data_IF_235535736763
#
_entry.id   IF_235535736763
#
_cell.length_a   1.000
_cell.length_b   1.000
_cell.length_c   1.000
_cell.angle_alpha   90.00
_cell.angle_beta   90.00
_cell.angle_gamma   90.00
#
_symmetry.space_group_name_H-M   'P 1'
#
loop_
_entity.id
_entity.type
_entity.pdbx_description
1 polymer ?
#
# COMPACT_ATOMS: atom_id res chain seq x y z
N UNK A 1 -11.18 -8.33 1.86
CA UNK A 1 -12.28 -8.91 2.00
C UNK A 1 -11.91 -9.90 0.64
N UNK A 2 -11.55 -9.36 -0.15
CA UNK A 2 -11.19 -9.93 -1.60
C UNK A 2 -10.43 -11.12 -1.42
N UNK A 3 -8.84 -11.31 -0.76
CA UNK A 3 -8.22 -12.24 -0.49
C UNK A 3 -8.43 -13.18 0.13
N UNK A 4 -9.69 -13.27 1.35
CA UNK A 4 -10.14 -14.33 1.53
C UNK A 4 -11.18 -15.39 1.12
N UNK A 5 -12.12 -14.60 -0.01
CA UNK A 5 -13.06 -15.09 -0.61
C UNK A 5 -12.23 -16.12 -1.48
N UNK A 6 -10.87 -15.66 -1.94
CA UNK A 6 -10.10 -15.98 -3.10
C UNK A 6 -9.61 -18.04 -2.13
N UNK A 7 -9.40 -17.46 -1.32
CA UNK A 7 -9.06 -18.49 0.07
C UNK A 7 -9.72 -19.66 -0.30
N UNK A 8 -11.41 -18.91 0.04
CA UNK A 8 -12.05 -20.02 0.32
C UNK A 8 -12.72 -20.82 -1.02
N UNK A 9 -12.75 -20.12 -2.07
CA UNK A 9 -12.77 -20.64 -3.26
C UNK A 9 -12.01 -21.62 -3.59
N UNK A 10 -10.41 -21.22 -3.34
CA UNK A 10 -9.51 -22.60 -3.67
C UNK A 10 -9.77 -23.84 -2.73
N UNK A 11 -9.74 -23.69 -1.54
CA UNK A 11 -10.50 -25.04 -0.42
C UNK A 11 -11.86 -25.34 -1.37
N UNK A 12 -12.53 -24.63 -1.55
CA UNK A 12 -13.48 -25.53 -1.81
C UNK A 12 -13.76 -25.79 -3.29
N UNK A 13 -12.68 -25.83 -4.08
CA UNK A 13 -12.22 -26.07 -5.59
C UNK A 13 -12.94 -27.69 -5.93
N UNK A 14 -12.37 -28.62 -4.78
CA UNK A 14 -13.29 -30.00 -5.15
C UNK A 14 -14.40 -29.93 -4.81
N UNK A 15 -15.24 -29.53 -4.20
CA UNK A 15 -17.04 -29.51 -3.90
C UNK A 15 -17.39 -28.71 -5.16
N UNK A 16 -16.90 -27.78 -5.85
CA UNK A 16 -16.98 -26.92 -6.62
C UNK A 16 -17.30 -27.72 -8.15
N UNK A 17 -16.11 -28.56 -8.11
CA UNK A 17 -15.71 -29.24 -9.47
C UNK A 17 -17.16 -30.64 -9.20
N UNK A 18 -17.25 -31.25 -8.26
CA UNK A 18 -18.58 -32.13 -8.03
C UNK A 18 -19.45 -32.00 -8.40
N UNK A 19 -19.58 -30.44 -7.76
CA UNK A 19 -21.33 -29.93 -7.81
C UNK A 19 -21.27 -29.95 -9.64
N UNK A 20 -20.51 -28.86 -9.99
CA UNK A 20 -20.52 -28.65 -11.65
C UNK A 20 -20.61 -30.23 -12.21
N UNK A 21 -20.17 -31.39 -12.07
CA UNK A 21 -20.44 -32.38 -12.66
C UNK A 21 -22.21 -33.11 -12.33
N UNK A 22 -22.02 -33.26 -11.35
CA UNK A 22 -23.55 -33.36 -10.67
C UNK A 22 -24.57 -32.83 -11.55
N UNK A 23 -24.18 -31.54 -11.71
CA UNK A 23 -25.27 -30.48 -12.66
C UNK A 23 -24.68 -30.71 -14.16
N UNK A 24 -23.64 -31.51 -15.02
CA UNK A 24 -23.91 -31.96 -16.29
C UNK A 24 -24.40 -32.72 -16.27
N UNK A 25 -25.01 -33.99 -15.58
CA UNK A 25 -25.56 -35.03 -15.56
C UNK A 25 -26.46 -35.28 -15.98
N UNK A 26 -27.53 -33.46 -15.16
CA UNK A 26 -29.06 -33.49 -15.34
C UNK A 26 -29.39 -33.15 -16.73
N UNK A 27 -30.63 -32.86 -16.99
CA UNK A 27 -31.10 -32.99 -18.60
C UNK A 27 -31.49 -31.45 -18.00
N UNK A 28 -31.23 -30.41 -19.28
CA UNK A 28 -30.98 -29.08 -19.17
C UNK A 28 -32.41 -28.28 -18.16
N UNK A 29 -33.47 -29.04 -18.94
CA UNK A 29 -34.77 -28.50 -18.14
C UNK A 29 -34.64 -28.66 -16.58
N UNK A 30 -33.69 -29.80 -15.96
CA UNK A 30 -33.59 -30.11 -14.78
C UNK A 30 -32.84 -29.49 -14.10
N UNK A 31 -31.95 -28.32 -14.76
CA UNK A 31 -31.24 -27.32 -13.95
C UNK A 31 -31.10 -25.79 -14.36
N UNK A 32 -31.68 -25.60 -12.87
CA UNK A 32 -31.80 -23.94 -12.19
C UNK A 32 -31.34 -23.21 -13.40
N UNK A 33 -31.63 -22.03 -13.85
CA UNK A 33 -31.74 -20.91 -14.69
C UNK A 33 -30.92 -20.11 -14.38
N UNK A 34 -30.19 -19.95 -12.90
CA UNK A 34 -29.47 -19.35 -12.34
C UNK A 34 -27.75 -20.35 -12.52
N UNK A 35 -27.94 -21.63 -12.83
CA UNK A 35 -26.78 -22.33 -12.56
C UNK A 35 -26.59 -22.81 -13.95
N UNK A 36 -27.31 -22.59 -14.98
CA UNK A 36 -26.96 -22.93 -16.60
C UNK A 36 -25.48 -22.37 -16.95
N UNK A 37 -25.62 -21.22 -16.87
CA UNK A 37 -24.16 -20.48 -16.85
C UNK A 37 -22.28 -21.26 -16.43
N UNK A 38 -22.98 -21.99 -15.10
CA UNK A 38 -22.06 -22.75 -14.66
C UNK A 38 -21.97 -24.09 -15.41
N UNK A 39 -22.78 -24.34 -15.81
CA UNK A 39 -23.21 -26.21 -16.33
C UNK A 39 -22.19 -25.35 -17.86
N UNK A 40 -22.68 -24.85 -18.54
CA UNK A 40 -21.37 -23.91 -19.72
C UNK A 40 -20.55 -23.43 -19.79
N UNK A 41 -20.34 -23.62 -18.47
CA UNK A 41 -18.51 -22.87 -18.48
C UNK A 41 -17.44 -24.14 -19.31
N UNK A 42 -16.54 -23.70 -19.66
CA UNK A 42 -15.99 -25.13 -20.12
C UNK A 42 -14.23 -25.40 -19.40
N UNK A 43 -14.15 -23.77 -18.76
CA UNK A 43 -12.75 -23.95 -17.59
C UNK A 43 -12.19 -24.79 -16.35
N UNK A 44 -11.08 -25.27 -16.49
CA UNK A 44 -11.30 -26.07 -15.32
C UNK A 44 -11.86 -25.35 -13.92
N UNK A 45 -11.44 -23.76 -14.06
CA UNK A 45 -12.04 -22.96 -12.22
C UNK A 45 -13.47 -22.30 -13.09
N UNK A 46 -14.13 -22.54 -12.42
CA UNK A 46 -15.19 -21.31 -12.78
C UNK A 46 -14.44 -19.86 -12.21
N UNK A 47 -14.95 -18.91 -13.03
CA UNK A 47 -15.07 -17.52 -12.24
C UNK A 47 -15.63 -17.44 -11.45
N UNK A 48 -15.07 -16.32 -10.39
CA UNK A 48 -15.43 -15.98 -8.52
C UNK A 48 -16.82 -15.58 -8.87
N UNK A 49 -17.66 -15.11 -9.63
CA UNK A 49 -18.85 -15.07 -9.48
C UNK A 49 -19.82 -16.22 -9.98
N UNK A 50 -19.45 -17.16 -10.71
CA UNK A 50 -20.09 -18.91 -11.37
C UNK A 50 -19.99 -19.50 -9.71
N UNK A 51 -18.72 -19.07 -9.80
CA UNK A 51 -18.07 -19.68 -7.93
C UNK A 51 -18.98 -19.68 -6.88
N UNK A 52 -19.31 -18.11 -6.40
CA UNK A 52 -20.19 -17.97 -5.46
C UNK A 52 -21.31 -18.52 -5.40
N UNK A 53 -22.44 -18.34 -6.79
CA UNK A 53 -23.49 -18.91 -6.81
C UNK A 53 -23.56 -20.35 -7.36
N UNK A 54 -22.68 -21.20 -7.25
CA UNK A 54 -22.75 -22.56 -7.44
C UNK A 54 -22.82 -22.74 -5.95
N UNK A 55 -21.65 -22.13 -4.79
CA UNK A 55 -21.51 -22.11 -3.31
C UNK A 55 -22.65 -22.23 -2.40
N UNK A 56 -23.94 -21.19 -3.51
CA UNK A 56 -25.46 -20.20 -2.54
C UNK A 56 -25.63 -21.42 -3.01
N UNK A 57 -26.04 -21.98 -3.85
CA UNK A 57 -26.86 -23.17 -4.20
C UNK A 57 -26.82 -24.48 -3.87
N UNK A 58 -25.19 -24.63 -3.49
CA UNK A 58 -25.12 -25.86 -2.72
C UNK A 58 -25.42 -25.99 -1.05
N UNK A 59 -25.35 -24.68 -0.79
CA UNK A 59 -25.78 -24.08 0.50
C UNK A 59 -27.42 -24.49 1.01
N UNK A 60 -27.96 -23.92 -0.09
CA UNK A 60 -29.65 -23.75 -0.31
C UNK A 60 -30.31 -25.27 -0.38
N UNK A 61 -29.76 -25.69 -1.24
CA UNK A 61 -29.85 -27.14 -2.09
C UNK A 61 -29.13 -28.22 -1.61
N UNK A 62 -29.76 -29.28 -0.41
CA UNK A 62 -29.02 -30.32 0.20
C UNK A 62 -29.37 -31.58 -0.87
N UNK A 63 -30.27 -31.39 -1.77
CA UNK A 63 -30.19 -32.67 -2.76
C UNK A 63 -29.10 -32.92 -3.61
N UNK A 64 -28.38 -31.55 -4.25
CA UNK A 64 -27.28 -31.13 -4.52
C UNK A 64 -25.80 -31.70 -4.21
N UNK A 65 -25.73 -31.59 -3.04
CA UNK A 65 -24.80 -31.54 -2.01
C UNK A 65 -24.73 -32.89 -2.06
N UNK A 66 -25.94 -34.07 -1.92
CA UNK A 66 -26.11 -35.21 -2.19
C UNK A 66 -25.53 -35.85 -3.07
N UNK A 67 -26.11 -35.39 -4.16
CA UNK A 67 -25.09 -35.71 -6.03
C UNK A 67 -24.04 -35.61 -5.57
N UNK A 68 -23.24 -34.16 -5.53
CA UNK A 68 -21.90 -33.85 -4.99
C UNK A 68 -21.29 -34.75 -4.79
N UNK A 69 -21.70 -35.70 -3.83
CA UNK A 69 -20.95 -36.34 -2.75
C UNK A 69 -20.62 -38.24 -3.92
N UNK A 70 -21.72 -38.10 -4.23
CA UNK A 70 -22.00 -39.09 -4.99
C UNK A 70 -21.11 -39.26 -6.57
N UNK A 71 -20.83 -37.80 -6.70
CA UNK A 71 -20.07 -37.91 -7.90
C UNK A 71 -18.29 -37.82 -7.72
N UNK A 72 -17.98 -37.77 -6.34
CA UNK A 72 -17.05 -37.29 -5.57
C UNK A 72 -16.71 -38.43 -4.48
N UNK A 73 -16.20 -40.00 -5.01
CA UNK A 73 -16.12 -40.52 -4.33
C UNK A 73 -14.78 -41.06 -3.72
N UNK A 74 -13.32 -39.94 -3.70
CA UNK A 74 -12.45 -39.23 -3.39
C UNK A 74 -13.04 -38.42 -2.26
N UNK A 75 -14.15 -38.27 -1.75
CA UNK A 75 -14.39 -37.09 -0.55
C UNK A 75 -14.13 -37.62 0.70
N UNK A 76 -13.24 -37.33 1.66
CA UNK A 76 -12.63 -37.42 2.19
C UNK A 76 -12.35 -36.63 3.69
N UNK A 77 -13.03 -36.78 4.69
CA UNK A 77 -12.94 -36.02 6.00
C UNK A 77 -12.19 -35.84 6.78
N UNK A 78 -10.81 -37.20 6.44
CA UNK A 78 -9.57 -37.45 7.05
C UNK A 78 -8.69 -37.01 6.12
N UNK A 79 -8.65 -36.48 4.98
CA UNK A 79 -7.39 -36.90 3.72
C UNK A 79 -6.29 -35.77 4.65
N UNK A 80 -5.42 -35.86 4.39
CA UNK A 80 -4.11 -35.04 4.99
C UNK A 80 -4.31 -34.06 3.80
N UNK A 81 -5.08 -33.38 2.72
CA UNK A 81 -4.91 -32.51 1.47
C UNK A 81 -6.18 -31.52 1.79
N UNK A 82 -5.95 -30.12 3.13
CA UNK A 82 -6.63 -29.38 2.98
C UNK A 82 -7.97 -29.06 2.35
N UNK A 83 -7.73 -28.96 1.01
CA UNK A 83 -8.95 -28.50 0.03
C UNK A 83 -9.52 -29.90 -0.21
N UNK A 84 -9.37 -30.99 -0.31
CA UNK A 84 -10.43 -32.03 0.24
C UNK A 84 -11.00 -31.91 1.17
N UNK A 85 -10.08 -31.73 2.47
CA UNK A 85 -10.98 -31.93 3.89
C UNK A 85 -12.15 -31.11 3.76
N UNK A 86 -11.92 -29.49 3.73
CA UNK A 86 -12.27 -28.63 3.31
C UNK A 86 -13.65 -28.85 2.52
N UNK A 87 -13.58 -29.60 1.35
CA UNK A 87 -14.76 -29.81 0.43
C UNK A 87 -15.48 -30.37 1.24
N UNK A 88 -14.87 -31.54 1.13
CA UNK A 88 -15.53 -33.09 1.92
C UNK A 88 -16.53 -32.51 3.45
N UNK A 89 -16.19 -31.68 4.27
CA UNK A 89 -16.65 -31.09 5.13
C UNK A 89 -17.95 -29.89 5.11
N UNK A 90 -17.70 -29.31 4.00
CA UNK A 90 -18.78 -28.61 3.85
C UNK A 90 -19.98 -29.17 2.52
N UNK A 91 -19.78 -30.36 1.56
CA UNK A 91 -20.97 -31.28 1.30
C UNK A 91 -21.34 -31.94 2.60
N UNK A 92 -20.55 -32.57 3.52
CA UNK A 92 -21.06 -33.69 4.24
C UNK A 92 -21.91 -32.84 6.03
N UNK A 93 -21.61 -31.74 6.21
CA UNK A 93 -21.96 -31.10 7.38
C UNK A 93 -22.06 -31.59 8.22
N UNK A 94 -20.77 -32.57 9.01
CA UNK A 94 -21.15 -33.11 10.54
C UNK A 94 -21.27 -32.02 11.58
N UNK A 95 -21.81 -32.83 12.39
CA UNK A 95 -22.35 -31.72 13.49
C UNK A 95 -21.00 -30.94 13.51
N UNK A 96 -21.19 -29.56 13.94
CA UNK A 96 -19.92 -28.43 14.28
C UNK A 96 -18.86 -28.82 12.49
N UNK A 97 -19.10 -28.93 11.76
CA UNK A 97 -18.72 -28.91 10.68
C UNK A 97 -18.00 -27.19 10.02
N UNK A 98 -18.67 -26.67 10.58
CA UNK A 98 -18.43 -24.86 10.33
C UNK A 98 -17.17 -24.59 11.10
N UNK A 99 -17.22 -24.87 12.26
CA UNK A 99 -15.88 -25.00 12.84
C UNK A 99 -14.75 -25.40 12.41
N UNK A 100 -14.79 -26.59 12.10
CA UNK A 100 -14.22 -27.12 11.60
C UNK A 100 -13.21 -26.68 10.31
N UNK A 101 -14.16 -25.90 9.14
CA UNK A 101 -13.69 -25.79 8.30
C UNK A 101 -13.27 -24.23 8.44
N UNK A 102 -13.25 -23.77 9.34
CA UNK A 102 -13.04 -22.49 9.97
C UNK A 102 -11.68 -22.32 10.24
N UNK A 103 -11.43 -23.92 11.05
CA UNK A 103 -9.51 -23.88 11.32
C UNK A 103 -9.09 -24.05 10.26
N UNK A 104 -9.83 -24.98 9.20
CA UNK A 104 -9.03 -25.37 8.02
C UNK A 104 -8.68 -24.13 7.05
N UNK A 105 -9.76 -23.03 7.44
CA UNK A 105 -9.37 -22.07 6.38
C UNK A 105 -8.70 -21.35 7.03
N UNK A 106 -8.33 -21.22 8.55
CA UNK A 106 -7.35 -20.37 9.48
C UNK A 106 -5.82 -20.90 9.09
N UNK A 107 -5.62 -22.51 9.18
CA UNK A 107 -4.58 -23.33 8.69
C UNK A 107 -3.87 -22.57 7.60
N UNK A 108 -5.15 -22.94 6.66
CA UNK A 108 -4.04 -23.21 4.98
C UNK A 108 -3.68 -20.88 4.85
N UNK A 109 -4.43 -19.91 5.32
CA UNK A 109 -4.42 -18.98 5.94
C UNK A 109 -2.71 -18.66 6.19
N UNK A 110 -2.82 -19.03 6.94
CA UNK A 110 -1.53 -19.09 8.17
C UNK A 110 -0.08 -20.18 7.43
N UNK A 111 -0.59 -21.21 6.70
CA UNK A 111 0.62 -21.59 5.75
C UNK A 111 1.27 -20.83 4.42
N UNK A 112 0.20 -20.10 3.90
CA UNK A 112 0.15 -19.05 3.12
C UNK A 112 1.23 -17.57 3.89
N UNK A 113 0.72 -17.45 4.27
CA UNK A 113 1.53 -15.99 5.19
C UNK A 113 3.00 -16.41 5.65
N UNK A 114 3.50 -17.97 6.16
CA UNK A 114 4.65 -18.14 6.26
C UNK A 114 5.16 -18.66 5.10
N UNK A 115 4.77 -19.57 4.28
CA UNK A 115 5.61 -18.66 2.88
C UNK A 115 6.18 -17.90 2.32
N UNK A 116 4.90 -16.88 2.05
CA UNK A 116 5.10 -15.50 2.36
C UNK A 116 6.89 -14.84 2.93
N UNK A 117 6.39 -15.18 4.13
CA UNK A 117 7.54 -14.88 4.87
C UNK A 117 8.98 -15.05 4.90
N UNK A 118 8.62 -16.86 4.48
CA UNK A 118 10.01 -17.03 3.86
C UNK A 118 10.43 -16.83 2.39
N UNK A 119 9.78 -16.22 0.93
CA UNK A 119 9.99 -15.68 0.60
C UNK A 119 10.70 -14.24 0.64
N UNK A 120 10.04 -13.72 1.61
CA UNK A 120 10.64 -12.37 1.46
C UNK A 120 11.91 -12.46 2.40
N UNK A 121 11.92 -13.14 3.47
CA UNK A 121 13.65 -13.32 4.08
C UNK A 121 14.90 -13.88 2.68
N UNK A 122 14.45 -15.07 1.86
CA UNK A 122 15.16 -15.32 0.90
C UNK A 122 15.63 -14.17 0.28
N UNK A 123 14.40 -12.92 0.02
CA UNK A 123 15.04 -11.58 -0.65
C UNK A 123 15.35 -10.51 -0.13
N UNK A 124 14.81 -10.54 1.48
CA UNK A 124 16.30 -10.07 2.24
C UNK A 124 17.80 -10.37 2.41
N UNK A 125 18.18 -11.90 2.42
CA UNK A 125 19.24 -11.79 2.68
C UNK A 125 19.93 -11.81 1.10
N UNK A 126 19.12 -12.06 -0.37
CA UNK A 126 19.58 -11.38 -1.03
C UNK A 126 19.78 -10.53 -1.63
N UNK A 127 19.11 -9.23 -1.30
CA UNK A 127 19.36 -7.99 -1.42
C UNK A 127 20.37 -7.52 -0.31
N UNK A 128 20.67 -8.14 0.76
CA UNK A 128 21.30 -7.29 1.60
C UNK A 128 22.97 -7.96 1.19
N UNK A 129 23.19 -9.31 0.65
CA UNK A 129 24.33 -9.74 -0.08
C UNK A 129 24.66 -8.97 -1.63
N UNK A 130 23.29 -8.42 -2.14
CA UNK A 130 23.92 -6.96 -3.13
C UNK A 130 24.56 -5.97 -2.88
N UNK A 131 23.88 -5.58 -1.64
CA UNK A 131 23.88 -4.25 -0.81
C UNK A 131 25.19 -4.07 -0.41
N UNK A 132 25.61 -5.44 0.43
CA UNK A 132 27.02 -5.39 0.32
C UNK A 132 28.14 -5.61 -0.65
N UNK A 133 27.91 -6.05 -1.72
CA UNK A 133 28.79 -6.09 -3.11
C UNK A 133 28.70 -4.43 -3.63
N UNK A 134 27.59 -4.01 -4.04
CA UNK A 134 27.16 -2.95 -4.75
C UNK A 134 28.15 -1.78 -3.58
N UNK A 135 28.30 -1.74 -2.51
CA UNK A 135 29.01 -0.93 -1.64
C UNK A 135 30.52 -1.52 -1.53
N UNK A 136 31.13 -2.84 -1.93
CA UNK A 136 32.37 -3.32 -1.87
C UNK A 136 33.11 -2.29 -3.33
N UNK A 137 32.10 -2.78 -4.30
CA UNK A 137 32.28 -2.01 -5.90
C UNK A 137 32.66 -0.30 -5.44
N UNK A 138 31.69 0.24 -5.25
CA UNK A 138 31.72 1.72 -4.75
C UNK A 138 33.25 2.32 -3.88
N UNK A 139 33.78 1.13 -3.19
CA UNK A 139 34.63 1.95 -2.19
C UNK A 139 35.84 1.72 -3.24
N UNK A 140 35.82 0.76 -4.27
CA UNK A 140 36.65 0.29 -4.99
C UNK A 140 36.70 1.89 -5.63
N UNK A 141 35.64 1.80 -6.66
CA UNK A 141 35.53 2.44 -7.52
C UNK A 141 35.86 4.12 -7.48
N UNK A 142 35.75 4.67 -5.60
CA UNK A 142 36.14 5.75 -5.46
C UNK A 142 37.57 5.78 -5.11
N UNK A 143 38.35 4.86 -4.78
CA UNK A 143 39.73 4.79 -4.39
C UNK A 143 40.41 4.75 -5.60
N UNK A 144 39.92 4.26 -6.91
CA UNK A 144 40.32 4.22 -8.14
C UNK A 144 40.52 5.38 -8.60
N UNK A 145 39.38 6.15 -8.53
CA UNK A 145 38.74 7.78 -9.11
C UNK A 145 40.25 8.65 -8.53
N UNK A 146 40.38 8.23 -7.18
CA UNK A 146 40.65 9.21 -6.39
C UNK A 146 42.60 8.62 -6.52
N UNK A 147 42.82 7.80 -7.02
CA UNK A 147 43.73 7.53 -7.33
C UNK A 147 44.01 8.29 -8.87
N UNK A 148 43.50 8.47 -9.71
CA UNK A 148 43.46 8.84 -11.09
C UNK A 148 43.34 10.26 -11.19
N UNK A 149 42.44 10.70 -10.46
CA UNK A 149 42.21 12.61 -9.58
C UNK A 149 43.69 13.13 -9.68
N UNK A 150 44.76 12.11 -8.60
CA UNK A 150 45.74 12.49 -8.04
C UNK A 150 46.84 12.25 -9.00
N UNK A 151 46.84 11.67 -10.11
CA UNK A 151 47.64 11.19 -11.44
C UNK A 151 47.34 12.42 -12.43
N UNK A 152 46.27 12.72 -12.86
CA UNK A 152 45.87 13.87 -13.38
C UNK A 152 46.41 15.31 -12.98
N UNK A 153 46.00 15.23 -11.44
CA UNK A 153 46.68 16.91 -11.02
C UNK A 153 47.83 17.18 -10.86
N UNK A 154 48.79 16.05 -10.76
CA UNK A 154 50.29 15.98 -10.61
C UNK A 154 50.53 16.30 -12.45
N UNK A 155 49.82 15.51 -13.18
CA UNK A 155 50.06 15.79 -14.80
C UNK A 155 50.16 17.02 -14.96
N UNK A 156 48.46 17.76 -14.74
CA UNK A 156 48.24 18.81 -15.07
C UNK A 156 49.26 20.27 -14.25
N UNK A 157 49.86 19.88 -13.41
CA UNK A 157 50.97 20.80 -12.42
C UNK A 157 51.98 20.52 -13.23
N UNK A 158 52.27 19.64 -13.71
CA UNK A 158 53.81 19.32 -14.49
C UNK A 158 53.87 20.19 -15.94
N UNK A 159 52.87 19.39 -16.71
CA UNK A 159 52.11 20.42 -17.84
C UNK A 159 52.76 21.96 -17.96
N UNK A 160 52.44 22.54 -16.85
CA UNK A 160 52.18 24.20 -16.58
C UNK A 160 53.35 24.76 -16.43
N UNK A 161 54.53 23.93 -15.07
CA UNK A 161 55.60 24.15 -15.25
C UNK A 161 56.38 23.76 -16.28
N UNK A 162 56.12 23.20 -17.40
CA UNK A 162 56.86 23.07 -18.76
C UNK A 162 56.47 23.99 -19.80
N UNK A 163 55.25 24.77 -19.59
CA UNK A 163 54.42 25.78 -20.70
C UNK A 163 55.32 26.83 -19.94
N UNK A 164 55.48 26.92 -18.63
CA UNK A 164 56.28 28.30 -18.03
C UNK A 164 57.58 28.60 -18.40
N UNK A 165 58.47 27.30 -18.82
CA UNK A 165 59.42 27.27 -19.45
C UNK A 165 60.22 27.62 -20.53
N UNK A 166 58.58 27.77 -21.45
CA UNK A 166 59.02 27.39 -22.57
C UNK A 166 58.44 28.99 -22.85
N UNK A 167 59.61 29.84 -23.36
CA UNK A 167 59.16 31.46 -24.24
C UNK A 167 57.85 31.03 -25.36
N UNK A 168 56.67 32.20 -25.40
CA UNK A 168 55.88 32.47 -25.68
C UNK A 168 56.02 32.47 -27.32
N UNK A 169 55.58 31.22 -27.61
CA UNK A 169 55.87 31.02 -29.10
C UNK A 169 54.43 29.65 -29.41
N UNK A 170 53.32 29.85 -29.67
CA UNK A 170 52.12 28.91 -30.09
C UNK A 170 51.57 28.45 -29.27
N UNK A 171 50.15 28.94 -28.97
CA UNK A 171 49.24 28.11 -27.61
C UNK A 171 48.62 26.95 -27.97
N UNK A 172 48.41 26.69 -29.25
CA UNK A 172 47.75 25.33 -29.59
C UNK A 172 47.92 24.18 -29.07
N UNK A 173 49.18 23.98 -28.93
CA UNK A 173 49.74 22.11 -28.39
C UNK A 173 49.57 22.00 -26.93
N UNK A 174 49.17 23.16 -25.60
CA UNK A 174 48.60 22.60 -24.11
C UNK A 174 47.72 22.20 -24.26
N UNK A 175 46.52 22.92 -25.12
CA UNK A 175 45.03 22.05 -24.94
C UNK A 175 44.68 20.61 -25.35
N UNK A 176 45.59 20.01 -26.17
CA UNK A 176 44.84 18.81 -26.31
C UNK A 176 45.14 17.54 -25.16
N UNK A 177 46.36 17.81 -24.26
CA UNK A 177 46.37 16.92 -22.86
C UNK A 177 45.30 17.44 -21.98
N UNK A 178 45.40 18.60 -22.11
CA UNK A 178 44.44 18.94 -20.96
C UNK A 178 42.75 18.48 -21.04
N UNK A 179 42.74 18.57 -22.32
CA UNK A 179 41.14 18.28 -22.73
C UNK A 179 40.97 16.63 -22.51
N UNK A 180 41.87 15.92 -22.92
CA UNK A 180 41.49 14.17 -22.76
C UNK A 180 41.94 13.92 -21.24
N UNK A 181 42.82 15.01 -20.55
CA UNK A 181 42.46 14.69 -19.35
C UNK A 181 40.65 15.20 -18.21
N UNK A 182 40.82 15.80 -18.59
CA UNK A 182 39.10 16.63 -18.38
C UNK A 182 38.21 15.56 -18.81
N UNK A 183 37.83 14.82 -20.12
CA UNK A 183 36.94 13.64 -20.11
C UNK A 183 37.53 12.68 -19.81
N UNK A 184 38.68 12.37 -19.08
CA UNK A 184 38.42 11.19 -18.31
C UNK A 184 38.45 11.51 -17.00
N UNK A 185 38.61 12.08 -16.35
CA UNK A 185 37.82 12.75 -15.20
C UNK A 185 36.16 12.95 -14.99
N UNK A 186 35.66 13.38 -16.17
CA UNK A 186 34.39 13.46 -16.48
C UNK A 186 33.74 11.33 -16.44
N UNK A 187 34.56 11.15 -17.40
CA UNK A 187 33.99 9.34 -17.26
C UNK A 187 34.19 8.62 -15.47
N UNK A 188 35.08 9.19 -15.28
CA UNK A 188 35.35 9.19 -13.83
C UNK A 188 33.96 9.02 -12.85
N UNK A 189 33.52 10.76 -13.07
CA UNK A 189 32.78 11.13 -11.86
C UNK A 189 31.15 10.21 -12.68
N UNK A 190 31.16 10.06 -13.77
CA UNK A 190 30.11 9.58 -14.25
C UNK A 190 29.83 8.09 -13.62
N UNK A 191 30.96 7.25 -13.81
CA UNK A 191 30.90 5.94 -12.97
C UNK A 191 30.56 5.77 -11.81
N UNK A 192 31.11 6.73 -11.03
CA UNK A 192 30.81 7.31 -9.44
C UNK A 192 29.50 7.36 -9.49
N UNK A 193 28.45 8.04 -10.31
CA UNK A 193 27.32 8.88 -10.02
C UNK A 193 26.34 7.55 -10.10
N UNK A 194 26.90 7.01 -11.38
CA UNK A 194 25.78 5.53 -11.17
C UNK A 194 25.88 4.09 -10.39
N UNK A 195 27.12 4.18 -10.25
CA UNK A 195 27.51 2.94 -8.55
C UNK A 195 26.59 3.90 -7.40
N UNK A 196 26.87 5.20 -6.94
CA UNK A 196 25.35 5.41 -5.82
C UNK A 196 24.56 5.53 -5.95
N UNK A 197 23.90 5.89 -7.33
CA UNK A 197 22.67 5.56 -7.76
C UNK A 197 22.17 3.93 -7.56
N UNK A 198 22.89 2.61 -8.12
CA UNK A 198 22.41 1.34 -7.73
C UNK A 198 22.38 1.59 -6.12
N UNK A 199 23.54 2.09 -5.41
CA UNK A 199 23.54 1.94 -4.14
C UNK A 199 22.22 2.09 -3.09
N UNK A 200 21.65 3.39 -3.66
CA UNK A 200 20.43 3.94 -3.38
C UNK A 200 19.07 3.36 -3.55
N UNK A 201 19.18 2.67 -5.21
CA UNK A 201 18.25 1.86 -5.62
C UNK A 201 17.83 0.19 -4.65
N UNK A 202 19.21 -0.05 -4.18
CA UNK A 202 19.12 -1.31 -3.58
C UNK A 202 18.87 -1.19 -2.21
N UNK A 203 19.08 0.07 -1.48
CA UNK A 203 18.67 0.20 -0.49
C UNK A 203 16.69 0.74 -0.21
N UNK A 204 16.30 0.90 -1.32
CA UNK A 204 15.39 0.96 -1.19
C UNK A 204 14.32 -0.52 -1.26
N UNK A 205 14.98 -0.80 -2.20
CA UNK A 205 14.37 -2.36 -2.34
C UNK A 205 14.49 -2.95 -1.05
N UNK A 206 15.43 -2.74 -0.50
CA UNK A 206 15.66 -3.64 0.77
C UNK A 206 14.40 -3.11 1.89
N UNK A 207 14.26 -1.52 2.06
CA UNK A 207 13.22 -1.26 2.74
C UNK A 207 12.13 -1.66 2.57
N UNK A 208 11.69 -1.78 1.46
CA UNK A 208 10.63 -1.92 0.86
C UNK A 208 10.11 -3.30 1.25
N UNK A 209 11.41 -4.51 1.02
CA UNK A 209 11.07 -5.99 1.46
C UNK A 209 10.88 -6.35 3.14
N UNK A 210 11.78 -5.40 3.86
CA UNK A 210 11.31 -5.31 5.18
C UNK A 210 9.87 -5.26 5.86
N UNK A 211 9.73 -3.95 4.67
CA UNK A 211 8.15 -3.35 5.52
C UNK A 211 7.22 -4.87 5.13
N UNK A 212 7.44 -5.10 3.71
CA UNK A 212 6.32 -6.39 3.68
C UNK A 212 6.49 -7.51 4.83
N UNK A 213 7.74 -7.91 5.01
CA UNK A 213 8.16 -8.97 5.69
C UNK A 213 7.44 -7.93 7.31
N UNK A 214 7.40 -6.95 7.67
CA UNK A 214 6.91 -6.75 8.83
C UNK A 214 5.56 -6.86 9.11
N UNK A 215 4.61 -6.60 7.75
CA UNK A 215 3.02 -6.68 7.68
C UNK A 215 3.22 -8.19 7.28
N UNK A 216 3.71 -9.19 6.95
CA UNK A 216 3.37 -10.41 6.93
C UNK A 216 3.06 -10.59 8.47
N UNK A 217 4.47 -10.54 8.46
CA UNK A 217 4.32 -11.55 10.74
C UNK A 217 3.59 -10.94 11.29
N UNK A 218 2.82 -9.44 11.58
CA UNK A 218 2.11 -8.97 12.01
C UNK A 218 0.48 -9.55 11.29
N UNK A 219 0.44 -9.72 10.22
CA UNK A 219 -0.59 -10.52 9.48
C UNK A 219 -0.88 -12.23 10.40
N UNK A 220 0.60 -12.91 10.46
CA UNK A 220 0.66 -14.11 11.26
C UNK A 220 0.22 -13.92 12.64
N UNK A 221 0.88 -12.85 12.95
CA UNK A 221 0.36 -12.60 14.53
C UNK A 221 -1.42 -12.75 15.07
N UNK A 222 -1.62 -11.45 13.98
CA UNK A 222 -2.91 -11.23 14.47
C UNK A 222 -3.90 -12.38 13.85
N UNK A 223 -3.50 -13.50 13.07
CA UNK A 223 -4.50 -14.45 12.45
C UNK A 223 -4.18 -15.61 13.21
N UNK A 224 -3.41 -15.43 14.77
CA UNK A 224 -2.95 -16.81 15.31
C UNK A 224 -3.72 -16.60 16.92
N UNK A 225 -4.38 -15.43 17.02
CA UNK A 225 -5.01 -15.47 18.56
C UNK A 225 -6.55 -14.82 18.83
N UNK A 226 -6.87 -14.63 17.03
CA UNK A 226 -8.47 -13.87 17.68
C UNK A 226 -10.00 -14.66 17.34
N UNK A 227 -9.33 -15.95 17.61
CA UNK A 227 -10.79 -17.20 17.63
C UNK A 227 -11.04 -17.69 18.77
N UNK A 228 -9.90 -17.68 19.70
CA UNK A 228 -9.54 -19.03 20.05
C UNK A 228 -10.13 -18.14 21.51
N UNK A 229 -9.50 -17.04 21.98
CA UNK A 229 -9.18 -17.02 23.62
C UNK A 229 -10.25 -16.13 24.37
N UNK A 230 -10.99 -15.16 24.11
CA UNK A 230 -12.16 -14.97 24.56
C UNK A 230 -13.60 -15.50 23.87
N UNK A 231 -14.46 -16.55 24.47
CA UNK A 231 -15.53 -16.62 24.47
C UNK A 231 -16.76 -15.10 24.14
N UNK A 232 -16.41 -14.38 24.86
CA UNK A 232 -16.91 -13.22 24.75
C UNK A 232 -16.96 -12.17 23.63
N UNK A 233 -15.53 -12.30 23.09
CA UNK A 233 -15.29 -11.30 22.14
C UNK A 233 -15.59 -12.08 20.96
N UNK A 234 -15.58 -13.43 21.13
CA UNK A 234 -16.55 -14.16 19.65
C UNK A 234 -18.42 -14.11 19.79
N UNK A 235 -18.39 -13.91 20.94
CA UNK A 235 -20.00 -13.91 21.35
C UNK A 235 -20.27 -12.20 20.95
N UNK A 236 -19.58 -11.41 21.05
CA UNK A 236 -19.70 -9.87 20.89
C UNK A 236 -19.66 -9.69 19.32
N UNK A 237 -18.41 -10.53 18.45
CA UNK A 237 -18.59 -10.09 16.96
C UNK A 237 -19.37 -10.84 16.54
N UNK A 238 -20.10 -12.19 16.93
CA UNK A 238 -21.57 -12.48 16.00
C UNK A 238 -22.67 -11.78 16.69
N UNK A 239 -22.56 -11.22 17.64
CA UNK A 239 -23.18 -10.26 18.14
C UNK A 239 -23.71 -8.68 17.04
N UNK A 240 -22.16 -8.33 16.98
CA UNK A 240 -21.66 -7.51 15.80
C UNK A 240 -22.31 -7.82 14.55
N UNK A 241 -22.15 -8.74 14.24
CA UNK A 241 -22.47 -10.04 12.86
C UNK A 241 -24.13 -10.14 12.55
N UNK A 242 -24.96 -10.31 13.55
CA UNK A 242 -25.99 -10.47 13.86
C UNK A 242 -26.67 -9.17 13.77
N UNK A 243 -26.07 -8.05 14.74
CA UNK A 243 -27.09 -6.88 14.37
C UNK A 243 -26.57 -6.30 13.47
N UNK A 244 -25.39 -6.38 12.86
CA UNK A 244 -25.37 -5.67 11.16
C UNK A 244 -26.19 -6.54 10.26
N UNK A 245 -26.59 -7.91 10.34
CA UNK A 245 -27.47 -8.59 9.49
C UNK A 245 -29.49 -7.99 9.89
N UNK A 246 -29.17 -7.63 11.42
CA UNK A 246 -30.74 -7.28 11.77
C UNK A 246 -30.78 -5.63 11.69
N UNK A 247 -29.33 -4.65 11.28
CA UNK A 247 -29.44 -3.56 10.36
C UNK A 247 -30.23 -3.22 9.36
N UNK A 248 -30.74 -4.31 8.86
CA UNK A 248 -31.35 -4.10 7.43
C UNK A 248 -33.22 -4.33 7.60
N UNK A 249 -33.43 -4.08 8.82
CA UNK A 249 -35.04 -4.27 9.72
C UNK A 249 -34.76 -3.23 11.29
N UNK A 250 -35.03 -2.01 10.87
CA UNK A 250 -35.43 -1.26 11.69
C UNK A 250 -34.36 -0.39 12.64
N UNK A 251 -34.23 0.58 12.52
CA UNK A 251 -33.27 1.45 14.15
C UNK A 251 -33.87 1.67 15.27
N UNK A 252 -33.45 1.70 16.15
CA UNK A 252 -32.74 3.83 16.95
C UNK A 252 -31.60 2.87 17.57
N UNK A 253 -30.91 4.32 17.38
CA UNK A 253 -30.09 4.82 18.48
C UNK A 253 -29.42 4.69 19.03
N UNK A 254 -27.66 4.95 18.88
CA UNK A 254 -26.68 4.82 19.93
C UNK A 254 -25.57 5.88 20.08
N UNK A 255 -25.44 6.96 20.82
CA UNK A 255 -24.65 7.64 21.12
C UNK A 255 -23.24 7.48 20.49
N UNK A 256 -23.36 8.54 19.40
CA UNK A 256 -21.43 9.02 18.82
C UNK A 256 -21.08 10.21 18.83
N UNK A 257 -20.22 10.11 20.10
CA UNK A 257 -19.17 11.40 20.17
C UNK A 257 -19.22 12.50 19.29
N UNK A 258 -20.09 13.73 19.69
CA UNK A 258 -20.05 14.59 18.79
C UNK A 258 -19.06 15.76 18.17
N UNK A 259 -17.78 15.05 17.33
CA UNK A 259 -17.23 16.12 16.61
C UNK A 259 -17.83 16.72 15.15
N UNK A 260 -17.75 17.69 15.62
CA UNK A 260 -18.57 18.66 14.40
C UNK A 260 -17.91 18.45 12.91
N UNK A 261 -18.65 16.74 12.28
CA UNK A 261 -18.57 17.24 10.98
C UNK A 261 -18.36 18.06 10.07
N UNK A 262 -17.51 18.14 8.77
CA UNK A 262 -17.59 19.52 8.16
C UNK A 262 -18.55 18.72 6.72
N UNK A 263 -19.66 18.97 6.77
CA UNK A 263 -20.55 18.73 6.05
C UNK A 263 -20.46 19.40 4.71
N UNK A 264 -20.03 18.36 3.77
CA UNK A 264 -20.28 19.11 1.97
C UNK A 264 -21.90 19.63 1.58
N UNK A 265 -22.05 20.53 1.08
CA UNK A 265 -23.11 20.72 0.33
C UNK A 265 -24.00 19.37 -0.42
N UNK A 266 -24.98 19.04 -0.69
CA UNK A 266 -25.68 17.73 -1.22
C UNK A 266 -25.25 18.72 -2.93
N UNK A 267 -23.99 17.49 -3.71
CA UNK A 267 -24.24 17.52 -5.12
C UNK A 267 -22.63 17.65 -5.11
N UNK A 268 -21.49 18.24 -3.62
CA UNK A 268 -20.50 18.71 -3.85
C UNK A 268 -19.48 17.05 -3.43
N UNK A 269 -18.97 17.14 -4.79
CA UNK A 269 -18.06 15.72 -4.12
C UNK A 269 -16.86 15.85 -3.51
N UNK A 270 -16.41 15.24 -2.69
CA UNK A 270 -15.43 15.50 -2.28
C UNK A 270 -13.95 15.08 -3.11
N UNK A 271 -13.92 14.51 -4.12
CA UNK A 271 -13.10 14.55 -5.31
C UNK A 271 -12.83 15.84 -6.11
N UNK A 272 -13.76 17.51 -6.29
CA UNK A 272 -13.79 17.99 -6.62
C UNK A 272 -12.98 19.52 -6.06
N UNK A 273 -12.71 20.00 -6.95
CA UNK A 273 -12.29 21.37 -6.60
C UNK A 273 -13.15 22.44 -6.15
N UNK A 274 -14.65 22.41 -6.50
CA UNK A 274 -15.65 22.70 -6.15
C UNK A 274 -15.62 22.56 -4.13
N UNK A 275 -15.55 21.65 -3.54
CA UNK A 275 -15.58 20.98 -2.34
C UNK A 275 -14.29 21.84 -1.56
N UNK A 276 -13.26 22.13 -2.28
CA UNK A 276 -11.95 23.35 -2.03
C UNK A 276 -12.60 24.86 -1.64
N UNK A 277 -13.09 24.76 -2.79
CA UNK A 277 -14.09 26.44 -3.03
C UNK A 277 -15.04 26.59 -1.97
N UNK A 278 -16.04 25.94 -1.57
CA UNK A 278 -16.41 25.25 -0.56
C UNK A 278 -15.99 25.76 0.99
N UNK A 279 -14.93 24.97 0.97
CA UNK A 279 -14.13 24.73 3.02
C UNK A 279 -13.71 26.53 2.79
N UNK A 280 -12.91 26.98 1.55
CA UNK A 280 -12.49 28.24 1.84
C UNK A 280 -13.46 29.44 1.94
N UNK A 281 -14.66 29.31 1.53
CA UNK A 281 -15.74 30.10 1.93
C UNK A 281 -16.53 30.12 3.16
N UNK A 282 -16.01 29.43 4.11
CA UNK A 282 -16.43 28.80 5.74
C UNK A 282 -16.09 30.05 6.07
N UNK A 283 -16.98 30.77 6.99
CA UNK A 283 -16.87 31.56 8.00
C UNK A 283 -15.73 31.01 9.54
N UNK A 284 -16.54 29.66 9.44
CA UNK A 284 -16.14 29.09 10.80
C UNK A 284 -14.52 28.53 10.66
N UNK A 285 -13.66 28.56 11.71
CA UNK A 285 -12.34 28.04 11.83
C UNK A 285 -12.68 26.27 11.35
N UNK A 286 -11.37 26.52 10.63
CA UNK A 286 -11.34 24.72 9.76
C UNK A 286 -9.89 24.76 9.45
N UNK A 287 -9.62 23.22 10.03
CA UNK A 287 -8.11 22.78 9.91
C UNK A 287 -7.96 21.45 9.15
N UNK A 288 -7.00 21.70 8.02
CA UNK A 288 -6.44 21.60 6.76
C UNK A 288 -5.26 20.26 7.21
N UNK A 289 -5.10 18.78 7.36
CA UNK A 289 -4.10 17.92 7.41
C UNK A 289 -3.74 17.66 6.25
N UNK A 290 -2.87 17.80 5.70
CA UNK A 290 -2.45 17.63 3.91
C UNK A 290 -1.29 16.46 4.10
N UNK A 291 -1.59 15.35 3.86
CA UNK A 291 -0.80 14.05 3.60
C UNK A 291 0.16 14.66 1.68
N UNK A 292 1.47 15.39 2.58
CA UNK A 292 2.61 15.92 1.32
C UNK A 292 2.73 15.21 0.63
N UNK A 293 2.64 13.59 0.98
CA UNK A 293 3.29 12.55 -0.50
C UNK A 293 2.32 11.86 -1.32
N UNK A 294 1.18 12.39 -1.18
CA UNK A 294 -0.15 12.15 -2.24
C UNK A 294 0.18 13.09 -2.69
N UNK A 295 -0.19 14.34 -2.36
CA UNK A 295 -0.11 15.69 -2.79
C UNK A 295 0.97 15.51 -3.61
N UNK A 296 2.17 15.65 -3.55
CA UNK A 296 2.96 15.48 -3.98
C UNK A 296 3.18 14.96 -5.19
N UNK A 297 2.90 13.98 -5.29
CA UNK A 297 2.50 12.55 -5.86
C UNK A 297 1.59 13.12 -7.50
N UNK A 298 0.37 13.94 -7.06
CA UNK A 298 -0.75 13.97 -7.69
C UNK A 298 -0.80 15.42 -8.39
N UNK A 299 0.60 16.32 -8.03
CA UNK A 299 1.26 17.38 -8.88
C UNK A 299 2.21 17.40 -9.84
N UNK A 300 2.62 15.97 -9.64
CA UNK A 300 3.79 15.00 -10.82
C UNK A 300 5.06 16.12 -10.26
N UNK A 301 5.41 16.58 -9.65
CA UNK A 301 6.07 16.68 -8.59
C UNK A 301 7.25 15.42 -8.01
N UNK A 302 8.72 16.04 -8.27
CA UNK A 302 9.63 15.13 -7.65
C UNK A 302 9.20 15.16 -5.99
N UNK A 303 9.72 14.19 -5.23
CA UNK A 303 9.75 14.23 -3.85
C UNK A 303 10.68 14.67 -3.28
N UNK A 304 12.06 15.76 -3.98
CA UNK A 304 12.93 16.45 -3.35
C UNK A 304 12.42 17.80 -2.50
N UNK A 305 13.66 18.18 -1.96
CA UNK A 305 13.52 19.42 -1.11
C UNK A 305 12.57 20.49 -1.99
N UNK A 306 13.36 20.88 -3.08
CA UNK A 306 12.78 22.06 -3.59
C UNK A 306 10.95 21.52 -4.17
N UNK A 307 10.93 20.26 -4.50
CA UNK A 307 9.56 20.17 -4.45
C UNK A 307 8.47 20.66 -3.31
N UNK A 308 9.29 20.19 -2.08
CA UNK A 308 8.37 20.37 -1.20
C UNK A 308 8.33 21.95 -0.83
N UNK A 309 9.30 22.46 -0.89
CA UNK A 309 9.69 24.15 -0.47
C UNK A 309 8.35 25.06 -1.67
N UNK A 310 8.38 24.17 -2.61
CA UNK A 310 6.71 24.71 -3.89
C UNK A 310 5.84 24.89 -3.30
N UNK A 311 5.11 23.01 -3.02
CA UNK A 311 4.43 22.97 -2.22
C UNK A 311 3.99 23.71 -1.20
N UNK A 312 4.63 23.69 -0.16
CA UNK A 312 4.70 24.86 1.05
C UNK A 312 4.44 26.11 0.76
N UNK A 313 4.95 26.52 -0.20
CA UNK A 313 4.47 28.25 -1.08
C UNK A 313 3.53 28.01 -1.22
N UNK A 314 2.76 27.47 -1.98
CA UNK A 314 1.53 27.01 -2.66
C UNK A 314 0.08 26.86 -1.21
N UNK A 315 0.53 25.40 -0.59
CA UNK A 315 -0.20 25.85 1.04
C UNK A 315 -0.31 26.97 1.78
N UNK A 316 0.85 27.88 1.78
CA UNK A 316 0.40 29.60 2.08
C UNK A 316 -0.30 29.92 1.57
N UNK A 317 -0.76 30.32 0.24
CA UNK A 317 -0.84 31.00 -0.62
C UNK A 317 -2.78 30.57 -0.64
N UNK A 318 -2.64 29.03 -0.42
CA UNK A 318 -3.99 28.65 -0.35
C UNK A 318 -4.73 29.02 1.07
N UNK A 319 -3.66 28.65 2.11
CA UNK A 319 -4.79 29.56 3.49
C UNK A 319 -4.82 30.38 3.70
N UNK A 320 -4.18 31.48 2.90
CA UNK A 320 -4.78 32.91 2.56
C UNK A 320 -5.67 33.57 1.83
N UNK A 321 -6.44 32.81 1.28
CA UNK A 321 -7.11 32.81 0.19
C UNK A 321 -8.73 32.61 1.37
N UNK A 322 -8.81 31.68 2.69
CA UNK A 322 -9.89 31.26 3.36
C UNK A 322 -10.51 32.79 3.71
N UNK A 323 -11.70 32.27 3.59
CA UNK A 323 -12.49 33.95 4.42
C UNK A 323 -12.89 33.67 5.75
N UNK A 324 -12.57 32.37 6.56
CA UNK A 324 -11.77 31.97 7.74
C UNK A 324 -11.06 31.70 8.09
N UNK A 325 -10.97 31.59 9.47
CA UNK A 325 -9.85 31.11 10.14
C UNK A 325 -9.19 30.09 9.72
N UNK A 326 -8.25 29.75 9.09
CA UNK A 326 -7.65 28.68 8.58
C UNK A 326 -6.45 28.27 9.12
N UNK A 327 -6.27 27.02 9.76
CA UNK A 327 -4.76 26.22 10.28
C UNK A 327 -4.65 25.23 9.17
N UNK A 328 -3.15 25.34 8.39
CA UNK A 328 -3.14 24.17 7.41
C UNK A 328 -1.68 23.19 7.94
N UNK A 329 -1.75 22.36 8.30
CA UNK A 329 -0.61 21.86 8.53
C UNK A 329 -0.52 20.37 7.20
N UNK A 330 0.59 20.43 7.05
CA UNK A 330 1.47 19.49 5.96
C UNK A 330 2.37 18.04 6.92
N UNK A 331 1.92 17.17 6.21
CA UNK A 331 3.12 16.17 6.67
C UNK A 331 3.61 14.93 5.75
N UNK A 332 4.80 15.05 5.91
CA UNK A 332 5.78 14.55 5.38
C UNK A 332 6.15 13.20 6.00
N UNK A 333 5.94 12.10 5.25
CA UNK A 333 6.87 10.89 5.41
C UNK A 333 8.30 11.35 5.77
N UNK A 334 9.00 10.41 6.82
CA UNK A 334 10.62 10.79 7.48
C UNK A 334 11.65 9.94 6.61
N UNK A 335 10.91 9.72 5.45
CA UNK A 335 12.08 8.74 4.61
C UNK A 335 12.60 9.88 3.33
N UNK A 336 12.42 10.84 3.49
CA UNK A 336 12.42 11.96 2.13
C UNK A 336 13.77 12.95 3.18
N UNK A 337 15.41 12.89 2.43
CA UNK A 337 16.06 13.29 2.30
C UNK A 337 15.90 15.25 2.93
N UNK A 338 16.54 15.39 3.96
CA UNK A 338 15.90 17.00 4.28
C UNK A 338 16.29 17.30 5.65
N UNK A 339 16.66 18.82 6.23
CA UNK A 339 16.75 18.46 7.69
C UNK A 339 14.90 18.38 8.58
N UNK A 340 15.63 17.34 9.60
CA UNK A 340 15.02 16.78 9.97
C UNK A 340 14.13 18.09 11.44
N UNK A 341 14.64 19.12 11.84
CA UNK A 341 14.11 19.40 13.21
C UNK A 341 12.76 19.28 13.00
N UNK A 342 12.29 19.50 14.30
CA UNK A 342 11.15 19.43 14.96
C UNK A 342 10.05 20.55 14.28
N UNK A 343 8.70 20.13 13.67
CA UNK A 343 7.56 21.31 13.90
C UNK A 343 8.01 22.17 12.99
N UNK A 344 7.83 22.21 12.00
CA UNK A 344 8.11 23.85 11.62
C UNK A 344 7.52 24.51 10.87
N UNK A 345 7.25 25.62 11.55
CA UNK A 345 6.08 27.03 11.12
C UNK A 345 6.67 27.53 9.46
N UNK A 346 6.61 27.53 8.74
CA UNK A 346 7.18 28.13 7.69
C UNK A 346 5.59 29.20 7.03
N UNK A 347 6.09 30.84 7.71
CA UNK A 347 4.54 31.29 7.03
C UNK A 347 3.35 31.08 7.65
N UNK A 348 2.92 30.58 8.59
CA UNK A 348 1.87 30.11 9.64
C UNK A 348 1.86 28.87 8.58
N UNK A 349 2.15 27.94 7.83
CA UNK A 349 1.84 26.70 7.73
C UNK A 349 2.43 26.10 8.75
N UNK A 350 1.99 24.77 9.47
CA UNK A 350 2.51 23.94 10.44
C UNK A 350 3.16 22.79 9.00
N UNK A 351 4.23 22.58 8.90
CA UNK A 351 5.00 21.51 8.17
C UNK A 351 5.99 20.13 9.55
N UNK A 352 4.88 19.41 9.32
CA UNK A 352 5.57 17.99 10.15
C UNK A 352 6.49 16.96 9.22
N UNK A 353 7.39 16.33 10.03
CA UNK A 353 7.92 15.59 9.62
C UNK A 353 7.38 13.46 10.56
N UNK A 354 7.11 12.90 9.56
CA UNK A 354 7.05 11.88 10.58
C UNK A 354 8.38 11.36 11.13
N UNK A 355 8.05 10.91 12.82
CA UNK A 355 9.16 10.46 13.49
C UNK A 355 9.73 9.34 12.20
N UNK A 356 10.98 8.79 13.18
CA UNK A 356 11.66 7.42 12.43
C UNK A 356 10.67 5.85 12.97
N UNK A 357 10.16 5.86 14.14
CA UNK A 357 9.26 5.06 14.47
C UNK A 357 8.11 5.21 14.32
N UNK A 358 7.23 6.24 13.12
CA UNK A 358 5.79 6.72 13.34
C UNK A 358 5.79 6.86 11.32
N UNK A 359 4.66 6.50 11.06
CA UNK A 359 4.40 6.48 9.56
C UNK A 359 3.50 8.07 9.82
N UNK A 360 3.56 8.53 8.54
CA UNK A 360 2.69 9.98 7.90
C UNK A 360 1.19 9.58 8.27
N UNK A 361 0.77 8.62 8.24
CA UNK A 361 -0.13 8.43 8.56
C UNK A 361 -0.63 8.07 9.74
N UNK A 362 -0.20 7.62 11.00
CA UNK A 362 -0.15 7.37 12.02
C UNK A 362 0.42 9.10 12.71
N UNK A 363 0.99 9.47 12.24
CA UNK A 363 0.64 11.73 12.75
C UNK A 363 -0.58 12.00 12.16
N UNK A 364 -1.06 11.85 11.29
CA UNK A 364 -2.71 12.41 10.53
C UNK A 364 -3.38 12.18 11.52
N UNK A 365 -3.82 10.49 11.69
CA UNK A 365 -4.28 10.26 12.88
C UNK A 365 -4.39 10.61 14.06
N UNK A 366 -3.39 10.67 14.37
CA UNK A 366 -3.03 11.68 15.59
C UNK A 366 -3.33 12.72 15.50
N UNK A 367 -3.30 13.74 14.93
CA UNK A 367 -3.74 15.27 14.51
C UNK A 367 -4.91 15.45 14.40
N UNK A 368 -5.54 14.18 14.11
CA UNK A 368 -7.28 14.02 13.90
C UNK A 368 -8.05 14.18 15.46
N UNK A 369 -8.53 15.97 16.29
CA UNK A 369 -8.78 15.94 16.91
C UNK A 369 -9.54 17.24 16.99
N UNK A 370 -10.68 17.77 17.57
CA UNK A 370 -11.52 18.38 17.89
C UNK A 370 -12.22 18.68 16.27
N UNK A 371 -13.04 20.19 16.51
CA UNK A 371 -14.21 20.28 15.52
C UNK A 371 -13.20 20.84 14.24
N UNK A 372 -14.09 20.20 13.31
CA UNK A 372 -13.66 20.69 11.91
C UNK A 372 -12.44 20.77 11.17
N UNK A 373 -12.46 19.55 11.14
CA UNK A 373 -10.96 18.94 10.45
C UNK A 373 -11.46 18.66 9.37
N UNK A 374 -10.20 18.77 8.34
CA UNK A 374 -10.66 18.02 7.00
C UNK A 374 -9.43 17.69 6.80
N UNK A 375 -9.30 16.46 6.56
CA UNK A 375 -7.67 15.85 6.15
C UNK A 375 -8.03 15.30 4.35
N UNK A 376 -6.39 15.54 3.94
CA UNK A 376 -6.52 15.46 1.92
C UNK A 376 -5.38 14.41 1.94
N UNK A 377 -5.61 13.34 1.45
CA UNK A 377 -5.21 12.33 1.46
C UNK A 377 -5.59 11.28 -0.06
N UNK A 378 -4.95 10.24 -1.06
CA UNK A 378 -5.76 9.69 -1.35
C UNK A 378 -5.49 8.08 -0.69
N UNK A 379 -5.06 8.15 0.25
CA UNK A 379 -5.10 6.45 0.87
C UNK A 379 -6.42 6.02 1.26
N UNK A 380 -7.24 5.13 1.17
CA UNK A 380 -7.91 4.83 1.19
C UNK A 380 -8.58 4.35 2.66
N UNK A 381 -7.45 3.67 3.32
CA UNK A 381 -7.11 3.20 4.98
C UNK A 381 -7.16 4.26 5.37
N UNK A 382 -6.44 5.09 5.40
CA UNK A 382 -6.40 6.76 6.23
C UNK A 382 -7.17 7.48 6.29
N UNK A 383 -7.87 7.56 4.89
CA UNK A 383 -9.18 8.05 5.05
C UNK A 383 -10.82 7.36 5.66
N UNK A 384 -10.53 6.15 5.67
CA UNK A 384 -11.46 5.57 6.39
C UNK A 384 -10.93 5.49 8.26
N UNK A 385 -10.07 5.98 8.39
CA UNK A 385 -9.56 5.76 9.52
C UNK A 385 -9.79 7.23 10.26
N UNK A 386 -9.63 8.15 9.35
CA UNK A 386 -10.28 9.69 10.19
C UNK A 386 -11.32 10.38 9.90
N UNK A 387 -12.06 9.37 8.83
CA UNK A 387 -13.94 9.88 9.44
C UNK A 387 -13.93 8.72 10.27
N UNK A 388 -13.73 7.91 11.01
CA UNK A 388 -14.10 7.53 11.96
C UNK A 388 -14.09 8.46 12.90
N UNK A 389 -12.78 9.24 12.93
CA UNK A 389 -12.50 10.22 14.39
C UNK A 389 -13.61 11.37 13.64
N UNK A 390 -14.13 11.44 13.10
CA UNK A 390 -15.42 12.78 12.73
C UNK A 390 -14.35 13.67 11.68
N UNK A 391 -13.29 13.35 11.48
CA UNK A 391 -12.66 14.34 10.08
C UNK A 391 -13.20 14.14 9.11
N UNK A 392 -13.42 15.12 8.15
CA UNK A 392 -13.82 15.11 6.90
C UNK A 392 -12.76 15.12 6.02
N UNK A 393 -12.77 14.24 4.78
CA UNK A 393 -12.04 13.12 4.15
C UNK A 393 -11.97 14.05 2.53
N UNK A 394 -10.85 14.65 2.28
CA UNK A 394 -10.86 15.00 0.31
C UNK A 394 -9.76 14.23 0.03
N UNK A 395 -10.28 14.16 -1.53
CA UNK A 395 -8.77 13.41 -2.16
C UNK A 395 -8.41 14.04 -2.89
N UNK A 396 -6.59 14.05 -2.71
CA UNK A 396 -5.25 14.76 -2.97
C UNK A 396 -5.60 15.30 -4.60
N UNK A 397 -6.47 14.62 -5.76
CA UNK A 397 -6.38 15.24 -7.19
C UNK A 397 -7.43 16.63 -6.55
N UNK A 398 -8.19 16.63 -5.77
CA UNK A 398 -9.47 17.69 -4.67
C UNK A 398 -8.14 18.81 -5.61
N UNK A 399 -7.98 19.09 -4.44
CA UNK A 399 -6.75 20.25 -3.55
C UNK A 399 -5.46 20.78 -5.23
N UNK A 400 -5.13 19.48 -5.44
CA UNK A 400 -4.07 19.37 -6.35
C UNK A 400 -4.54 20.33 -7.93
N UNK A 401 -5.94 19.86 -8.53
CA UNK A 401 -6.75 20.55 -9.40
C UNK A 401 -7.13 22.09 -9.34
N UNK A 402 -7.41 22.45 -7.79
CA UNK A 402 -7.85 23.62 -7.16
C UNK A 402 -6.05 24.33 -7.20
N UNK A 403 -5.22 23.68 -6.82
CA UNK A 403 -3.62 24.84 -6.67
C UNK A 403 -3.40 24.79 -8.19
N UNK A 404 -3.09 24.43 -9.19
CA UNK A 404 -3.42 24.34 -11.07
C UNK A 404 -4.48 25.55 -11.34
N UNK A 405 -5.04 25.77 -10.91
CA UNK A 405 -5.75 26.83 -11.61
C UNK A 405 -5.07 28.43 -10.88
#
# INVERSE_FOLDING_TARGET
MADRDDVVLRLLGPALKAARAALQDREPDEVPSSLRRVVAATGKRLPPPLAAALLDALDDQGGLRSESLEKWPEADLESANPEVRASALFLERPAGWVRLLLRETEELSQRGTRARIEELDLLNEKTTSQLKESKRRLKVAKAEAAIEARRHARAVEAARKEAAAVEPRTDDRVDEPSERHKAELESASRALEAANEDMTDMARRLRVARRERAEALRKLAAGGDRLTREPLELARRLDAMAAMAARRIDEPDGETVNASVVDLPTGIRPDSSEAIDHLLGMETPVRFIVDGHNLLFRLGAGIDATARDRLNHDLVRFKRLAAGAMAVTVIYDSSLPGPRDAARTVSGLDVRYASEDSTADDEIVALVDGDAVVVVTDDRLLRERVERKGATALWSGALADWLHR
#
